data_IF_990236115242
#
_entry.id   IF_990236115242
#
_cell.length_a   1.000
_cell.length_b   1.000
_cell.length_c   1.000
_cell.angle_alpha   90.00
_cell.angle_beta   90.00
_cell.angle_gamma   90.00
#
_symmetry.space_group_name_H-M   'P 1'
#
loop_
_entity.id
_entity.type
_entity.pdbx_description
1 polymer ?
#
# COMPACT_ATOMS: atom_id res chain seq x y z
N UNK A 1 21.86 45.78 6.50
CA UNK A 1 21.10 44.41 6.22
C UNK A 1 21.37 43.24 5.60
N UNK A 2 21.23 42.03 6.56
CA UNK A 2 21.64 40.88 5.95
C UNK A 2 21.00 40.42 4.88
N UNK A 3 21.47 38.98 4.12
CA UNK A 3 20.69 39.05 2.87
C UNK A 3 19.91 37.66 2.92
N UNK A 4 20.18 36.78 4.33
CA UNK A 4 19.54 35.85 4.83
C UNK A 4 18.21 36.01 5.82
N UNK A 5 17.97 37.56 5.98
CA UNK A 5 16.88 38.33 7.05
C UNK A 5 15.92 38.62 5.66
N UNK A 6 16.62 39.09 4.55
CA UNK A 6 15.99 39.75 3.84
C UNK A 6 14.59 38.71 2.84
N UNK A 7 15.98 37.59 2.67
CA UNK A 7 15.36 36.80 1.97
C UNK A 7 14.30 35.94 2.52
N UNK A 8 14.52 35.79 3.88
CA UNK A 8 13.46 34.92 5.15
C UNK A 8 11.92 35.95 5.20
N UNK A 9 11.80 37.35 5.52
CA UNK A 9 11.09 38.11 4.83
C UNK A 9 10.38 38.47 3.48
N UNK A 10 10.74 37.30 2.34
CA UNK A 10 10.03 37.90 1.42
C UNK A 10 10.32 38.12 -0.13
N UNK A 11 12.15 38.73 0.64
CA UNK A 11 12.60 39.09 -0.86
C UNK A 11 12.87 38.09 -1.36
N UNK A 12 12.60 38.14 -2.94
CA UNK A 12 13.07 37.11 -3.83
C UNK A 12 14.45 36.64 -3.96
N UNK A 13 14.91 35.87 -3.39
CA UNK A 13 16.22 35.71 -4.15
C UNK A 13 16.67 36.01 -5.86
N UNK A 14 16.74 36.24 -6.17
CA UNK A 14 16.69 37.05 -7.25
C UNK A 14 16.92 38.40 -7.07
N UNK A 15 16.04 39.12 -6.38
CA UNK A 15 16.23 40.47 -5.95
C UNK A 15 17.47 40.82 -5.42
N UNK A 16 17.65 39.76 -4.25
CA UNK A 16 18.53 40.30 -3.38
C UNK A 16 19.93 39.78 -3.74
N UNK A 17 20.16 39.36 -5.12
CA UNK A 17 21.16 38.71 -5.69
C UNK A 17 21.93 40.18 -6.54
N UNK A 18 20.93 40.95 -6.81
CA UNK A 18 20.98 42.35 -7.39
C UNK A 18 21.51 43.56 -6.32
N UNK A 19 20.74 43.36 -5.39
CA UNK A 19 21.04 44.11 -3.72
C UNK A 19 22.48 43.90 -3.34
N UNK A 20 22.49 42.80 -3.68
CA UNK A 20 24.08 42.33 -2.57
C UNK A 20 25.09 42.27 -3.96
N UNK A 21 25.25 42.66 -5.36
CA UNK A 21 26.13 42.56 -6.43
C UNK A 21 26.94 41.62 -6.43
N UNK A 22 25.71 40.04 -6.47
CA UNK A 22 26.50 39.20 -6.55
C UNK A 22 26.22 38.32 -7.98
N UNK A 23 27.36 38.39 -8.66
CA UNK A 23 27.11 37.83 -10.30
C UNK A 23 26.48 36.91 -10.62
N UNK A 24 26.25 35.39 -9.31
CA UNK A 24 25.56 34.46 -9.49
C UNK A 24 24.78 33.79 -8.33
N UNK A 25 23.54 33.59 -9.10
CA UNK A 25 22.46 33.48 -8.34
C UNK A 25 22.67 32.35 -6.97
N UNK A 26 24.08 31.12 -7.57
CA UNK A 26 24.00 30.38 -6.42
C UNK A 26 24.64 31.14 -5.38
N UNK A 27 25.41 31.68 -5.48
CA UNK A 27 26.20 33.14 -4.13
C UNK A 27 24.72 33.12 -3.45
N UNK A 28 23.82 33.91 -3.71
CA UNK A 28 22.56 33.99 -3.48
C UNK A 28 21.44 33.36 -2.69
N UNK A 29 21.21 32.30 -3.51
CA UNK A 29 20.59 30.78 -2.99
C UNK A 29 21.57 30.00 -1.69
N UNK A 30 22.63 30.24 -1.55
CA UNK A 30 23.62 29.58 -0.26
C UNK A 30 22.68 30.48 0.89
N UNK A 31 22.27 31.93 1.00
CA UNK A 31 21.71 32.05 2.28
C UNK A 31 19.93 32.16 2.04
N UNK A 32 19.35 31.70 1.55
CA UNK A 32 18.39 30.72 1.49
C UNK A 32 18.70 29.34 2.28
N UNK A 33 18.96 28.98 3.12
CA UNK A 33 18.83 28.11 3.72
C UNK A 33 17.24 27.62 4.02
N UNK A 34 16.79 26.50 3.64
CA UNK A 34 15.89 25.43 3.59
C UNK A 34 15.64 24.71 5.24
N UNK A 35 14.89 25.66 6.02
CA UNK A 35 15.12 25.02 8.07
C UNK A 35 14.16 23.68 7.43
N UNK A 36 13.73 22.52 7.89
CA UNK A 36 13.07 21.33 7.89
C UNK A 36 11.95 21.83 8.49
N UNK A 37 11.80 22.53 9.55
CA UNK A 37 10.33 23.02 9.58
C UNK A 37 9.48 23.66 8.61
N UNK A 38 10.23 24.84 7.53
CA UNK A 38 9.18 25.24 6.36
C UNK A 38 9.05 24.19 5.50
N UNK A 39 9.98 23.09 4.88
CA UNK A 39 9.87 22.13 3.96
C UNK A 39 8.47 21.16 5.32
N UNK A 40 8.84 21.14 6.38
CA UNK A 40 7.45 20.07 6.76
C UNK A 40 6.31 21.08 6.69
N UNK A 41 6.20 22.38 7.31
CA UNK A 41 4.91 23.18 7.27
C UNK A 41 4.43 23.17 5.20
N UNK A 42 5.44 23.41 4.19
CA UNK A 42 5.32 23.61 3.07
C UNK A 42 4.49 22.24 2.44
N UNK A 43 4.80 21.17 2.63
CA UNK A 43 4.74 19.60 3.35
C UNK A 43 2.83 19.51 3.46
N UNK A 44 2.75 20.00 4.57
CA UNK A 44 1.90 19.41 5.75
C UNK A 44 0.60 20.74 4.85
N UNK A 45 0.69 21.58 4.04
CA UNK A 45 0.07 22.85 3.91
C UNK A 45 -0.59 22.31 2.29
N UNK A 46 0.14 21.83 1.73
CA UNK A 46 0.37 20.41 0.64
C UNK A 46 -1.31 19.30 0.60
N UNK A 47 -0.98 18.85 1.20
CA UNK A 47 -1.57 17.75 1.96
C UNK A 47 -2.93 18.14 2.51
N UNK A 48 -3.16 19.17 3.25
CA UNK A 48 -4.17 19.97 3.65
C UNK A 48 -5.04 20.45 2.56
N UNK A 49 -4.56 21.01 1.46
CA UNK A 49 -4.96 21.43 0.18
C UNK A 49 -5.47 20.34 -0.46
N UNK A 50 -4.90 19.16 -0.77
CA UNK A 50 -5.31 18.25 -1.49
C UNK A 50 -6.38 17.23 -1.03
N UNK A 51 -6.64 17.24 0.82
CA UNK A 51 -7.65 16.87 1.35
C UNK A 51 -9.00 17.31 1.37
N UNK A 52 -8.80 19.04 1.46
CA UNK A 52 -10.03 19.65 1.24
C UNK A 52 -10.92 19.79 -0.05
N UNK A 53 -9.74 18.98 -1.17
CA UNK A 53 -10.61 18.80 -2.53
C UNK A 53 -11.64 17.36 -2.79
N UNK A 54 -10.96 16.42 -1.80
CA UNK A 54 -12.09 15.32 -1.68
C UNK A 54 -12.78 15.57 -0.78
N UNK A 55 -14.44 14.52 -1.81
CA UNK A 55 -15.80 14.85 -1.09
C UNK A 55 -15.43 14.21 0.60
N UNK A 56 -15.86 15.20 1.76
CA UNK A 56 -15.75 14.83 3.32
C UNK A 56 -16.31 13.31 3.13
N UNK A 57 -17.18 12.87 2.70
CA UNK A 57 -17.47 11.68 2.74
C UNK A 57 -17.01 10.57 2.71
N UNK A 58 -15.33 10.54 2.06
CA UNK A 58 -14.71 9.65 2.07
C UNK A 58 -13.12 9.63 3.00
N UNK A 59 -13.50 11.00 4.27
CA UNK A 59 -12.93 11.01 5.51
C UNK A 59 -13.74 10.90 6.44
N UNK A 60 -15.19 10.03 6.44
CA UNK A 60 -15.87 9.93 7.73
C UNK A 60 -15.15 8.74 8.38
N UNK A 61 -15.57 8.52 9.65
CA UNK A 61 -15.09 7.65 10.42
C UNK A 61 -16.03 6.60 10.03
N UNK A 62 -15.94 5.24 9.55
CA UNK A 62 -16.90 3.88 10.09
C UNK A 62 -17.74 4.32 10.98
N UNK A 63 -19.12 3.34 10.84
CA UNK A 63 -19.96 3.50 12.25
C UNK A 63 -19.17 2.24 12.83
N UNK A 64 -19.62 1.50 13.64
CA UNK A 64 -19.14 0.16 14.61
C UNK A 64 -20.11 -0.74 13.66
N UNK A 65 -21.10 -0.43 13.09
CA UNK A 65 -22.10 -1.49 12.54
C UNK A 65 -21.38 -1.87 10.96
N UNK A 66 -21.01 -0.70 10.28
CA UNK A 66 -19.98 -1.44 9.10
C UNK A 66 -18.76 -1.58 9.23
N UNK A 67 -18.25 -1.24 10.58
CA UNK A 67 -17.63 -2.59 10.82
C UNK A 67 -17.21 -3.86 11.09
N UNK A 68 -18.51 -3.92 11.27
CA UNK A 68 -19.18 -5.65 11.76
C UNK A 68 -19.02 -5.64 10.71
N UNK A 69 -20.40 -5.41 9.51
CA UNK A 69 -20.30 -6.06 8.29
C UNK A 69 -19.04 -6.01 7.38
N UNK A 70 -18.31 -5.62 7.37
CA UNK A 70 -16.85 -5.21 7.04
C UNK A 70 -16.07 -6.66 7.69
N UNK A 71 -15.97 -7.16 8.56
CA UNK A 71 -15.44 -7.87 9.51
C UNK A 71 -16.12 -8.92 9.47
N UNK A 72 -17.29 -9.30 9.17
CA UNK A 72 -17.98 -10.57 8.57
C UNK A 72 -18.13 -10.66 7.36
N UNK A 73 -17.81 -9.73 6.40
CA UNK A 73 -17.75 -10.77 5.23
C UNK A 73 -16.47 -10.87 4.95
N UNK A 74 -15.51 -11.19 6.13
CA UNK A 74 -14.24 -11.72 5.54
C UNK A 74 -14.63 -13.78 6.33
N UNK A 75 -15.10 -13.59 7.72
CA UNK A 75 -15.47 -14.65 7.85
C UNK A 75 -16.61 -15.23 6.83
N UNK A 76 -17.43 -14.65 6.56
CA UNK A 76 -18.72 -15.34 5.45
C UNK A 76 -18.22 -15.77 4.44
N UNK A 77 -16.98 -15.82 3.55
CA UNK A 77 -16.73 -16.27 2.42
C UNK A 77 -15.48 -17.29 2.46
N UNK A 78 -15.55 -18.31 3.95
CA UNK A 78 -14.63 -19.44 3.92
C UNK A 78 -15.64 -20.55 2.86
N UNK A 79 -14.83 -20.97 1.56
CA UNK A 79 -15.73 -22.42 1.01
C UNK A 79 -14.98 -23.52 1.57
N UNK A 80 -15.55 -24.42 0.44
CA UNK A 80 -15.31 -25.84 1.15
C UNK A 80 -13.85 -26.48 0.87
N UNK A 81 -12.80 -25.34 -0.53
CA UNK A 81 -11.61 -25.76 -0.18
C UNK A 81 -10.96 -24.48 -0.50
N UNK A 82 -11.52 -23.43 0.56
CA UNK A 82 -10.23 -22.30 0.41
C UNK A 82 -11.26 -21.07 1.14
N UNK A 83 -10.81 -19.87 0.60
CA UNK A 83 -11.19 -18.82 0.95
C UNK A 83 -11.26 -18.15 -0.38
N UNK A 84 -12.37 -16.82 -0.51
CA UNK A 84 -12.44 -15.96 -1.52
C UNK A 84 -11.91 -14.69 -1.37
N UNK A 85 -11.04 -14.37 -2.25
CA UNK A 85 -10.11 -13.07 -2.23
C UNK A 85 -11.10 -12.07 -2.81
N UNK A 86 -12.50 -12.02 -3.20
CA UNK A 86 -12.76 -11.26 -3.68
C UNK A 86 -13.44 -10.11 -2.70
N UNK A 87 -13.11 -8.80 -3.23
CA UNK A 87 -13.20 -7.72 -2.33
C UNK A 87 -14.52 -7.55 -1.59
N UNK A 88 -14.49 -6.19 -0.74
CA UNK A 88 -15.63 -6.14 -0.02
C UNK A 88 -16.45 -5.30 -0.24
N UNK A 89 -18.10 -5.81 -0.38
CA UNK A 89 -18.90 -4.98 -1.16
C UNK A 89 -19.33 -5.47 -2.79
N UNK A 90 -18.61 -6.38 -3.07
CA UNK A 90 -18.46 -7.08 -4.47
C UNK A 90 -19.00 -8.59 -4.54
N UNK A 91 -20.34 -8.67 -4.86
CA UNK A 91 -21.25 -10.06 -4.56
C UNK A 91 -20.80 -10.72 -6.50
N UNK A 92 -20.72 -12.30 -5.62
CA UNK A 92 -19.98 -13.45 -6.98
C UNK A 92 -21.99 -13.71 -7.36
N UNK A 93 -22.09 -13.34 -8.91
CA UNK A 93 -23.01 -14.20 -9.76
C UNK A 93 -23.09 -16.11 -9.28
N UNK A 94 -21.78 -16.26 -9.21
CA UNK A 94 -21.63 -17.73 -9.38
C UNK A 94 -21.69 -18.74 -7.75
N UNK A 95 -22.56 -18.77 -7.07
CA UNK A 95 -22.68 -19.58 -5.93
C UNK A 95 -22.19 -20.92 -6.37
N UNK A 96 -21.14 -21.11 -6.00
CA UNK A 96 -20.47 -22.46 -6.22
C UNK A 96 -19.41 -22.74 -7.69
N UNK A 97 -19.57 -22.16 -8.08
CA UNK A 97 -18.48 -22.19 -9.02
C UNK A 97 -16.49 -21.89 -8.83
N UNK A 98 -16.47 -21.86 -7.73
CA UNK A 98 -15.58 -21.49 -6.95
C UNK A 98 -14.49 -22.24 -7.27
N UNK A 99 -14.28 -23.17 -7.94
CA UNK A 99 -12.87 -24.22 -8.20
C UNK A 99 -12.45 -23.60 -9.84
N UNK A 100 -13.33 -23.15 -10.57
CA UNK A 100 -12.98 -22.04 -11.66
C UNK A 100 -12.12 -20.78 -11.51
N UNK A 101 -12.88 -20.19 -10.51
CA UNK A 101 -12.51 -18.85 -9.76
C UNK A 101 -11.18 -18.52 -9.75
N UNK A 102 -10.82 -17.22 -10.47
CA UNK A 102 -8.74 -17.02 -10.29
C UNK A 102 -9.15 -16.06 -8.75
N UNK A 103 -10.32 -16.13 -8.21
CA UNK A 103 -9.76 -14.91 -6.95
C UNK A 103 -10.20 -16.75 -5.50
N UNK A 104 -10.49 -17.31 -6.16
CA UNK A 104 -10.34 -18.68 -4.98
C UNK A 104 -8.65 -18.80 -4.41
N UNK A 105 -8.65 -18.62 -3.26
CA UNK A 105 -7.30 -18.74 -2.46
C UNK A 105 -7.30 -20.19 -1.93
N UNK A 106 -6.58 -21.13 -2.84
CA UNK A 106 -6.76 -22.96 -1.96
C UNK A 106 -6.12 -22.72 -0.53
N UNK A 107 -6.70 -23.91 -0.01
CA UNK A 107 -6.15 -22.96 1.43
C UNK A 107 -5.55 -25.14 1.48
N UNK A 108 -4.11 -24.84 1.62
CA UNK A 108 -3.45 -26.27 1.53
C UNK A 108 -3.92 -27.54 2.50
N UNK A 109 -4.65 -27.31 3.04
CA UNK A 109 -5.61 -28.19 3.95
C UNK A 109 -6.30 -29.40 3.17
N UNK A 110 -7.23 -28.37 2.23
CA UNK A 110 -8.18 -28.93 1.05
C UNK A 110 -7.64 -29.60 -0.03
N UNK A 111 -5.90 -30.23 0.03
CA UNK A 111 -5.13 -30.65 -1.51
C UNK A 111 -5.88 -31.58 -1.60
N UNK A 112 -6.46 -32.86 -0.89
CA UNK A 112 -6.85 -34.16 -0.78
C UNK A 112 -8.47 -33.73 -1.29
N UNK A 113 -9.18 -32.95 -1.47
CA UNK A 113 -10.62 -33.02 -1.07
C UNK A 113 -10.54 -31.87 -2.89
N UNK A 114 -9.31 -31.22 -3.12
CA UNK A 114 -9.33 -30.77 -4.72
C UNK A 114 -8.86 -31.78 -5.83
N UNK A 115 -7.95 -32.81 -4.92
CA UNK A 115 -7.74 -34.03 -6.22
C UNK A 115 -9.20 -35.24 -6.05
N UNK A 116 -9.67 -35.31 -5.15
CA UNK A 116 -11.22 -36.16 -5.17
C UNK A 116 -12.11 -35.29 -6.65
N UNK A 117 -12.32 -34.18 -6.37
CA UNK A 117 -12.79 -32.80 -7.33
C UNK A 117 -12.35 -33.43 -8.67
N UNK A 118 -11.01 -33.27 -9.15
CA UNK A 118 -10.26 -34.29 -10.12
C UNK A 118 -10.54 -34.89 -10.56
N UNK A 119 -10.31 -36.09 -9.62
CA UNK A 119 -10.75 -37.50 -10.45
C UNK A 119 -12.55 -37.69 -10.28
N UNK A 120 -12.53 -37.05 -9.79
CA UNK A 120 -14.29 -36.91 -10.21
C UNK A 120 -14.80 -36.96 -11.26
N UNK A 121 -14.34 -35.58 -12.21
CA UNK A 121 -13.93 -34.56 -13.24
C UNK A 121 -13.73 -35.71 -14.78
N UNK A 122 -12.78 -36.45 -13.96
CA UNK A 122 -12.44 -37.46 -15.43
C UNK A 122 -12.96 -37.93 -15.42
N UNK A 123 -13.32 -39.30 -14.40
CA UNK A 123 -14.49 -39.93 -14.49
C UNK A 123 -16.14 -39.40 -15.70
N UNK A 124 -16.23 -38.30 -15.21
CA UNK A 124 -17.47 -37.61 -15.59
C UNK A 124 -17.14 -37.23 -16.93
N UNK A 125 -16.20 -37.09 -17.07
CA UNK A 125 -15.51 -36.50 -18.91
C UNK A 125 -15.94 -38.14 -20.02
N UNK A 126 -15.24 -38.95 -18.72
CA UNK A 126 -15.04 -40.16 -19.90
C UNK A 126 -16.60 -41.23 -19.83
N UNK A 127 -17.24 -40.62 -18.96
CA UNK A 127 -18.62 -40.85 -19.11
C UNK A 127 -19.04 -40.37 -20.04
N UNK A 128 -19.73 -38.79 -20.04
CA UNK A 128 -19.79 -37.91 -21.34
C UNK A 128 -19.12 -38.34 -22.57
N UNK A 129 -18.03 -38.85 -22.52
CA UNK A 129 -17.81 -39.00 -24.51
C UNK A 129 -18.37 -40.68 -24.36
N UNK A 130 -18.10 -41.32 -23.67
CA UNK A 130 -18.78 -42.72 -24.02
C UNK A 130 -20.34 -42.63 -24.45
N UNK A 131 -21.46 -41.85 -23.47
CA UNK A 131 -22.83 -41.65 -23.97
C UNK A 131 -22.98 -40.71 -25.14
N UNK A 132 -21.61 -39.59 -25.08
CA UNK A 132 -22.23 -38.74 -26.84
C UNK A 132 -22.52 -37.68 -26.29
N UNK A 133 -22.24 -37.43 -24.96
CA UNK A 133 -23.05 -36.36 -24.17
C UNK A 133 -21.94 -34.68 -24.18
N UNK A 134 -22.12 -34.45 -25.72
CA UNK A 134 -21.02 -33.45 -25.71
C UNK A 134 -20.93 -31.99 -25.23
N UNK A 135 -22.51 -31.34 -24.99
CA UNK A 135 -22.67 -30.29 -24.56
C UNK A 135 -22.17 -30.20 -23.02
N UNK A 136 -21.99 -31.05 -22.53
CA UNK A 136 -21.33 -31.28 -20.95
C UNK A 136 -20.18 -31.20 -20.76
N UNK A 137 -18.96 -31.63 -22.04
CA UNK A 137 -17.70 -32.31 -21.84
C UNK A 137 -17.26 -30.69 -21.45
N UNK A 138 -17.63 -29.80 -22.45
CA UNK A 138 -17.00 -28.37 -22.48
C UNK A 138 -16.55 -27.72 -20.82
N UNK A 139 -18.14 -27.69 -20.66
CA UNK A 139 -17.81 -27.36 -19.32
C UNK A 139 -17.26 -28.05 -17.72
N UNK A 140 -17.49 -29.50 -17.82
CA UNK A 140 -16.35 -30.25 -17.22
C UNK A 140 -14.88 -30.13 -17.44
N UNK A 141 -14.52 -30.50 -18.43
CA UNK A 141 -12.91 -29.58 -18.88
C UNK A 141 -12.07 -28.19 -18.41
N UNK A 142 -13.36 -27.95 -18.51
CA UNK A 142 -13.06 -26.05 -17.56
C UNK A 142 -13.14 -26.43 -16.25
N UNK A 143 -13.88 -27.34 -15.85
CA UNK A 143 -14.04 -27.02 -14.19
C UNK A 143 -12.49 -28.02 -13.76
N UNK A 144 -11.77 -29.12 -14.56
CA UNK A 144 -10.81 -30.35 -14.39
C UNK A 144 -9.35 -28.79 -14.65
N UNK A 145 -9.60 -28.28 -14.93
CA UNK A 145 -8.17 -27.17 -15.79
C UNK A 145 -8.14 -26.08 -14.43
N UNK A 146 -9.53 -25.76 -13.68
CA UNK A 146 -9.79 -25.46 -12.63
C UNK A 146 -9.18 -25.62 -11.44
N UNK A 147 -9.30 -27.12 -11.35
CA UNK A 147 -9.21 -27.90 -10.38
C UNK A 147 -7.76 -28.46 -10.01
N UNK A 148 -7.13 -28.75 -11.41
CA UNK A 148 -5.28 -29.24 -11.64
C UNK A 148 -5.01 -28.06 -11.04
N UNK A 149 -4.89 -26.43 -11.57
CA UNK A 149 -4.90 -25.21 -11.51
C UNK A 149 -4.34 -24.67 -10.25
N UNK A 150 -5.69 -25.34 -9.53
CA UNK A 150 -5.53 -25.06 -7.47
C UNK A 150 -4.54 -25.95 -6.70
N UNK A 151 -4.51 -27.03 -7.34
CA UNK A 151 -3.79 -28.08 -7.00
C UNK A 151 -2.14 -27.73 -7.11
N UNK A 152 -1.86 -27.26 -8.56
CA UNK A 152 -0.53 -27.02 -8.91
C UNK A 152 -0.39 -25.59 -8.24
N UNK A 153 -1.50 -24.63 -7.46
CA UNK A 153 -1.06 -23.03 -6.87
C UNK A 153 -0.76 -23.90 -5.33
N UNK A 154 -1.52 -24.73 -4.70
CA UNK A 154 -0.84 -25.47 -3.86
C UNK A 154 0.20 -26.32 -3.91
N UNK A 155 1.10 -26.94 -4.37
CA UNK A 155 2.20 -27.29 -4.73
C UNK A 155 3.45 -26.67 -4.68
N UNK A 156 3.06 -25.48 -5.63
CA UNK A 156 4.21 -24.74 -6.06
C UNK A 156 4.28 -23.19 -5.44
N UNK A 157 3.58 -23.29 -3.62
CA UNK A 157 3.50 -22.35 -2.78
C UNK A 157 4.93 -22.66 -2.26
N UNK A 158 5.96 -22.09 -2.13
CA UNK A 158 7.01 -22.00 -1.10
C UNK A 158 6.14 -21.89 0.56
N UNK A 159 6.68 -22.57 1.62
CA UNK A 159 6.20 -22.77 2.48
C UNK A 159 6.98 -22.06 3.31
N UNK A 160 7.75 -21.37 2.80
CA UNK A 160 8.33 -20.07 3.53
C UNK A 160 7.83 -18.62 3.67
N UNK A 161 7.43 -18.05 4.24
CA UNK A 161 6.91 -16.88 4.88
C UNK A 161 8.18 -16.15 4.76
N UNK A 162 8.09 -14.77 3.67
CA UNK A 162 9.22 -13.89 3.19
C UNK A 162 8.99 -13.05 3.79
N UNK A 163 10.13 -13.04 4.98
CA UNK A 163 10.04 -12.41 5.71
C UNK A 163 10.87 -11.01 5.53
N UNK A 164 9.57 -10.12 4.84
CA UNK A 164 10.13 -8.35 4.15
C UNK A 164 10.72 -7.59 5.11
N UNK A 165 11.35 -7.90 6.42
CA UNK A 165 11.76 -6.83 7.56
C UNK A 165 10.44 -5.73 7.70
N UNK A 166 10.77 -5.42 8.86
CA UNK A 166 9.94 -4.84 9.49
C UNK A 166 10.80 -3.20 9.15
N UNK A 167 10.29 -1.74 8.28
CA UNK A 167 10.48 -0.65 8.04
C UNK A 167 11.33 -0.51 9.10
N UNK A 168 12.59 -0.18 9.15
CA UNK A 168 13.66 0.59 9.87
C UNK A 168 13.23 1.99 10.00
N UNK A 169 13.03 2.77 11.24
CA UNK A 169 13.14 4.18 10.91
C UNK A 169 14.36 4.44 11.18
N UNK A 170 14.89 5.56 9.75
CA UNK A 170 16.32 5.76 9.76
C UNK A 170 16.48 6.77 11.45
N UNK A 171 17.38 6.33 11.84
CA UNK A 171 18.09 7.47 13.37
C UNK A 171 18.19 8.90 12.70
N UNK A 172 17.21 9.24 13.24
CA UNK A 172 17.56 10.89 13.36
C UNK A 172 19.14 11.01 13.54
N UNK A 173 20.06 11.95 12.88
CA UNK A 173 21.70 12.66 12.88
C UNK A 173 21.33 13.39 13.94
N UNK A 174 22.03 13.07 15.28
CA UNK A 174 22.08 13.65 16.49
C UNK A 174 22.48 15.39 16.32
N UNK A 175 21.42 16.22 17.22
CA UNK A 175 21.69 17.01 16.60
C UNK A 175 22.95 17.60 17.87
N UNK A 176 24.05 18.17 17.32
CA UNK A 176 25.33 18.49 17.63
C UNK A 176 24.78 19.89 18.46
N UNK A 177 24.59 19.80 19.56
CA UNK A 177 24.96 20.58 20.72
C UNK A 177 26.09 21.71 20.25
N UNK A 178 25.85 22.51 19.98
CA UNK A 178 26.67 23.96 19.62
C UNK A 178 27.60 24.41 21.01
N UNK A 179 28.60 23.98 21.47
CA UNK A 179 29.05 24.77 22.76
C UNK A 179 29.03 26.14 22.69
N UNK A 180 28.50 27.04 22.80
CA UNK A 180 28.28 28.22 22.93
C UNK A 180 28.98 29.55 24.25
N UNK A 181 30.24 29.38 24.39
CA UNK A 181 30.86 29.76 25.46
C UNK A 181 30.87 31.33 25.33
N UNK A 182 30.01 31.52 26.23
CA UNK A 182 29.58 33.18 26.18
C UNK A 182 30.77 33.38 27.74
N UNK A 183 31.50 34.22 26.90
CA UNK A 183 32.56 35.39 28.55
C UNK A 183 31.70 36.57 28.29
N UNK A 184 31.22 36.72 29.44
CA UNK A 184 31.07 38.00 29.99
C UNK A 184 31.71 38.17 31.24
N UNK A 185 32.67 39.21 31.12
CA UNK A 185 33.49 40.03 31.81
C UNK A 185 34.07 41.53 31.20
N UNK A 186 33.40 42.33 31.99
CA UNK A 186 33.23 43.35 32.81
C UNK A 186 34.73 43.91 33.64
N UNK A 187 35.07 44.53 33.13
CA UNK A 187 36.19 45.53 34.26
C UNK A 187 36.31 46.80 33.17
N UNK A 188 35.48 47.82 33.78
CA UNK A 188 35.73 48.92 34.60
C UNK A 188 36.74 50.05 34.48
N UNK A 189 36.52 51.51 34.69
CA UNK A 189 37.57 52.43 35.02
C UNK A 189 39.04 52.36 34.68
N UNK A 190 39.40 53.11 33.55
CA UNK A 190 39.94 54.89 34.13
C UNK A 190 40.11 55.23 32.48
#
# INVERSE_FOLDING_TARGET
>A
MFITDAIRTGLPPHIAQVIAGHANINTTMGYNAVYPTETIEAHRAFISRRRSLRPAEEYRTPTDAEWEDFLGHFERRKLSVGTCARAYGTACIHEHACVRCSLLRPDPAQRSRLVEIRDNLLDRIAEAELEGWLGEIEGLRISLAGAESKIDQIDSAPGVTIDLGMPRKAAQPAQREGAGSLRQSRDDQQ
#
